data_IF_781392887572
#
_entry.id   IF_781392887572
#
_cell.length_a   1.000
_cell.length_b   1.000
_cell.length_c   1.000
_cell.angle_alpha   90.00
_cell.angle_beta   90.00
_cell.angle_gamma   90.00
#
_symmetry.space_group_name_H-M   'P 1'
#
loop_
_entity.id
_entity.type
_entity.pdbx_description
1 polymer ?
#
# COMPACT_ATOMS: atom_id res chain seq x y z
N UNK A 1 -1.60 -5.68 3.20
CA UNK A 1 -1.85 -7.10 2.55
C UNK A 1 -2.47 -6.25 1.40
N UNK A 2 -3.32 -5.22 1.39
CA UNK A 2 -3.50 -4.55 0.18
C UNK A 2 -2.47 -3.54 -0.29
N UNK A 3 -2.86 -3.44 -1.54
CA UNK A 3 -1.73 -1.96 -2.73
C UNK A 3 -2.71 -0.90 -1.94
N UNK A 4 -3.47 -0.88 -1.31
CA UNK A 4 -4.23 0.49 -1.31
C UNK A 4 -4.05 0.81 0.56
N UNK A 5 -3.47 -0.28 0.92
CA UNK A 5 -2.36 0.13 2.23
C UNK A 5 -1.96 0.84 2.23
N UNK A 6 -0.70 0.50 1.52
CA UNK A 6 0.02 1.06 1.34
C UNK A 6 0.22 2.25 0.97
N UNK A 7 -0.58 2.70 0.24
CA UNK A 7 -1.12 4.19 -0.58
C UNK A 7 -1.62 4.79 0.44
N UNK A 8 -2.62 4.29 1.45
CA UNK A 8 -2.92 4.87 2.22
C UNK A 8 -2.36 5.44 3.56
N UNK A 9 -1.23 5.15 4.21
CA UNK A 9 -0.03 4.82 4.46
C UNK A 9 0.94 5.83 4.48
N UNK A 10 1.47 5.77 3.28
CA UNK A 10 1.89 6.88 2.66
C UNK A 10 1.21 8.48 2.43
N UNK A 11 -0.11 8.79 2.61
CA UNK A 11 -0.70 9.52 2.57
C UNK A 11 -0.84 9.81 4.40
N UNK A 12 -1.10 8.99 4.85
CA UNK A 12 -1.49 9.49 6.65
C UNK A 12 -0.17 9.38 7.01
N UNK A 13 1.31 8.87 6.70
CA UNK A 13 2.23 9.13 7.33
C UNK A 13 3.49 10.00 6.93
N UNK A 14 3.13 10.51 5.54
CA UNK A 14 4.45 11.12 4.59
C UNK A 14 3.41 11.96 4.08
N UNK A 15 1.74 12.38 4.83
CA UNK A 15 1.08 13.14 3.96
C UNK A 15 1.20 13.39 2.06
N UNK A 16 1.43 12.82 1.84
CA UNK A 16 1.44 12.20 0.20
C UNK A 16 -0.24 12.49 -0.55
N UNK A 17 -0.33 13.22 -1.61
CA UNK A 17 -1.92 12.80 -1.87
C UNK A 17 -1.84 11.52 -2.67
N UNK A 18 -3.24 11.45 -3.27
CA UNK A 18 -3.74 9.46 -3.78
C UNK A 18 -2.84 9.33 -4.69
N UNK A 19 -2.76 10.92 -5.55
CA UNK A 19 -1.75 10.50 -7.06
C UNK A 19 0.08 10.37 -6.57
N UNK A 20 0.25 11.16 -5.90
CA UNK A 20 1.82 10.88 -5.42
C UNK A 20 2.43 9.39 -4.26
N UNK A 21 1.05 9.07 -3.78
CA UNK A 21 1.05 7.48 -3.08
C UNK A 21 1.08 6.94 -4.17
N UNK A 22 0.07 6.79 -5.30
CA UNK A 22 -0.40 5.80 -6.58
C UNK A 22 1.42 5.90 -7.13
N UNK A 23 2.41 6.60 -7.57
CA UNK A 23 3.41 6.86 -7.92
C UNK A 23 4.04 5.83 -7.27
N UNK A 24 4.10 6.13 -5.77
CA UNK A 24 5.00 5.13 -4.86
C UNK A 24 4.67 3.62 -5.29
N UNK A 25 3.26 3.87 -5.26
CA UNK A 25 3.26 2.20 -5.17
C UNK A 25 3.69 1.46 -6.50
N UNK A 26 3.77 2.00 -7.43
CA UNK A 26 3.99 1.73 -8.50
C UNK A 26 5.48 1.37 -8.89
N UNK A 27 6.29 2.82 -8.11
CA UNK A 27 7.83 2.85 -8.01
C UNK A 27 8.30 1.64 -7.40
N UNK A 28 7.43 0.88 -6.01
CA UNK A 28 8.20 -0.33 -5.85
C UNK A 28 7.32 -1.44 -6.19
N UNK A 29 6.43 -1.30 -6.93
CA UNK A 29 6.49 -3.17 -8.15
C UNK A 29 7.49 -2.89 -8.85
N UNK A 30 7.95 -2.06 -9.31
CA UNK A 30 8.65 -1.74 -11.07
C UNK A 30 10.22 -2.14 -9.93
N UNK A 31 10.52 -2.17 -9.04
CA UNK A 31 11.83 -1.96 -8.34
C UNK A 31 13.12 -0.96 -9.22
N UNK A 32 12.15 0.17 -9.29
CA UNK A 32 13.34 1.02 -9.61
C UNK A 32 14.32 1.78 -8.56
N UNK A 33 15.01 1.70 -8.13
CA UNK A 33 16.25 1.74 -7.10
C UNK A 33 15.94 3.17 -7.23
N UNK A 34 16.21 4.02 -8.65
CA UNK A 34 16.53 5.54 -8.39
C UNK A 34 15.33 6.42 -8.45
N UNK A 35 14.81 6.12 -8.75
CA UNK A 35 12.97 6.40 -8.52
C UNK A 35 12.56 6.14 -7.16
N UNK A 36 12.56 5.05 -6.44
CA UNK A 36 12.55 5.07 -5.12
C UNK A 36 13.24 5.70 -4.13
N UNK A 37 14.73 6.29 -4.34
CA UNK A 37 15.19 6.66 -3.72
C UNK A 37 15.48 8.05 -3.21
N UNK A 38 14.86 8.34 -4.57
CA UNK A 38 13.98 9.93 -4.46
C UNK A 38 12.75 9.78 -3.67
N UNK A 39 11.95 8.70 -3.60
CA UNK A 39 10.61 8.99 -3.26
C UNK A 39 10.72 9.03 -2.13
N UNK A 40 11.59 7.73 -1.36
CA UNK A 40 12.19 7.71 0.12
C UNK A 40 12.51 9.24 0.87
N UNK A 41 13.13 9.89 0.18
CA UNK A 41 13.97 11.32 0.66
C UNK A 41 12.01 12.22 0.61
N UNK A 42 11.70 12.32 -0.15
CA UNK A 42 10.39 13.25 0.38
C UNK A 42 9.06 12.41 1.23
N UNK A 43 9.25 10.59 0.97
CA UNK A 43 8.62 9.79 2.32
C UNK A 43 9.11 10.35 3.70
N UNK A 44 10.36 10.28 3.86
CA UNK A 44 11.10 10.20 5.32
C UNK A 44 10.19 11.96 5.50
N UNK A 45 10.74 12.74 5.02
CA UNK A 45 11.17 14.65 4.97
C UNK A 45 9.13 14.82 5.31
N UNK A 46 8.28 14.13 4.58
CA UNK A 46 6.72 14.13 4.66
C UNK A 46 6.51 13.42 5.90
N UNK A 47 7.24 12.36 6.83
CA UNK A 47 6.62 11.85 7.64
C UNK A 47 7.22 12.38 9.03
N UNK A 48 8.73 13.41 8.93
CA UNK A 48 9.65 14.71 9.77
C UNK A 48 8.04 15.79 10.01
N UNK A 49 8.01 16.55 8.82
CA UNK A 49 6.70 17.00 9.01
C UNK A 49 5.02 16.74 9.79
N UNK A 50 4.99 15.75 9.70
CA UNK A 50 4.13 15.18 10.51
C UNK A 50 4.39 14.37 11.79
N UNK A 51 5.66 15.16 12.43
CA UNK A 51 5.92 14.13 13.67
C UNK A 51 6.37 13.38 13.69
N UNK A 52 6.72 12.64 13.31
CA UNK A 52 7.84 11.19 13.12
C UNK A 52 8.73 11.41 13.29
N UNK A 53 9.31 10.43 13.80
CA UNK A 53 10.93 10.37 13.72
C UNK A 53 11.84 10.12 12.64
N UNK A 54 13.09 10.12 12.35
CA UNK A 54 13.39 10.15 10.96
C UNK A 54 13.64 7.87 11.23
N UNK A 55 13.79 7.61 12.20
CA UNK A 55 13.95 6.14 12.18
C UNK A 55 12.82 5.43 12.15
N UNK A 56 11.52 6.42 12.66
CA UNK A 56 10.38 5.13 12.55
C UNK A 56 9.42 5.69 10.77
N UNK A 57 10.46 6.68 10.31
CA UNK A 57 10.05 6.76 8.79
C UNK A 57 10.59 5.94 7.63
N UNK A 58 11.80 5.94 8.35
CA UNK A 58 12.99 4.65 7.31
C UNK A 58 12.17 3.20 7.64
N UNK A 59 11.65 2.65 9.08
CA UNK A 59 11.21 1.61 9.28
C UNK A 59 10.12 1.21 8.74
N UNK A 60 8.79 2.35 8.58
CA UNK A 60 8.12 2.51 7.67
C UNK A 60 7.77 1.96 6.36
N UNK A 61 8.84 2.88 5.47
CA UNK A 61 9.06 3.04 4.49
C UNK A 61 9.69 1.48 3.60
N UNK A 62 10.42 0.97 4.31
CA UNK A 62 10.92 -0.38 4.25
C UNK A 62 10.59 -1.32 4.54
N UNK A 63 9.48 -1.17 5.21
CA UNK A 63 8.45 -1.99 5.65
C UNK A 63 7.26 -2.30 4.16
N UNK A 64 6.89 -1.29 3.85
CA UNK A 64 6.36 -0.98 2.73
C UNK A 64 6.77 -1.19 1.45
N UNK A 65 7.94 -1.16 1.32
CA UNK A 65 9.02 -2.04 0.17
C UNK A 65 8.82 -3.67 0.08
N UNK A 66 8.90 -4.04 2.00
CA UNK A 66 9.17 -5.29 1.53
C UNK A 66 7.48 -6.11 1.40
N UNK A 67 6.74 -5.35 2.14
CA UNK A 67 5.48 -5.62 1.31
C UNK A 67 4.79 -5.72 -0.18
N UNK A 68 4.79 -4.89 -0.75
CA UNK A 68 4.55 -4.40 -1.93
C UNK A 68 4.85 -5.57 -2.96
N UNK A 69 6.09 -6.49 -2.98
CA UNK A 69 6.10 -7.95 -3.81
C UNK A 69 4.78 -8.29 -3.87
N UNK A 70 4.22 -8.49 -2.39
CA UNK A 70 2.97 -9.36 -1.89
C UNK A 70 1.64 -8.29 -1.82
N UNK A 71 1.76 -7.40 -2.56
CA UNK A 71 0.88 -6.20 -2.10
C UNK A 71 -0.28 -6.82 -3.01
N UNK A 72 -1.41 -7.11 -2.95
CA UNK A 72 -2.73 -7.84 -3.67
C UNK A 72 -3.60 -6.87 -3.65
N UNK A 73 -4.46 -6.70 -5.12
CA UNK A 73 -5.13 -5.34 -5.17
C UNK A 73 -6.53 -5.59 -4.19
N UNK A 74 -6.91 -4.33 -3.48
CA UNK A 74 -7.83 -4.78 -2.59
C UNK A 74 -9.61 -5.00 -3.38
N UNK A 75 -9.72 -3.71 -4.39
CA UNK A 75 -11.02 -4.02 -5.49
C UNK A 75 -10.92 -5.45 -5.93
N UNK A 76 -9.86 -5.83 -6.32
CA UNK A 76 -10.08 -7.47 -7.01
C UNK A 76 -10.47 -8.40 -6.21
N UNK A 77 -9.80 -8.03 -5.20
CA UNK A 77 -10.14 -9.58 -3.89
C UNK A 77 -11.71 -9.57 -3.19
N UNK A 78 -12.07 -8.02 -3.09
CA UNK A 78 -13.53 -7.71 -2.62
C UNK A 78 -14.85 -8.35 -3.65
N UNK A 79 -14.60 -8.24 -4.98
CA UNK A 79 -15.58 -8.17 -5.91
C UNK A 79 -15.64 -9.85 -6.28
N UNK A 80 -13.98 -10.60 -6.19
CA UNK A 80 -14.53 -11.79 -6.25
C UNK A 80 -15.04 -12.64 -4.90
N UNK A 81 -14.35 -12.15 -4.00
CA UNK A 81 -14.64 -12.79 -2.84
C UNK A 81 -16.36 -12.45 -2.39
N UNK A 82 -16.76 -11.59 -2.56
CA UNK A 82 -18.45 -11.38 -2.62
C UNK A 82 -18.94 -12.57 -3.46
N UNK A 83 -18.64 -13.24 -4.69
CA UNK A 83 -19.17 -13.76 -5.37
C UNK A 83 -18.97 -15.43 -4.88
N UNK A 84 -17.93 -15.80 -4.43
CA UNK A 84 -17.77 -17.16 -3.30
C UNK A 84 -18.52 -17.36 -2.58
N UNK A 85 -18.56 -16.03 -1.91
CA UNK A 85 -19.46 -16.15 -0.46
C UNK A 85 -20.81 -16.38 -1.30
N UNK A 86 -21.60 -15.82 -2.42
CA UNK A 86 -22.82 -15.90 -2.76
C UNK A 86 -22.68 -17.67 -3.16
N UNK A 87 -21.42 -18.11 -3.80
CA UNK A 87 -22.01 -19.46 -3.98
C UNK A 87 -21.63 -20.61 -3.21
N UNK A 88 -21.16 -20.16 -1.98
CA UNK A 88 -20.91 -20.98 -0.25
C UNK A 88 -22.35 -20.58 0.28
N UNK A 89 -23.44 -19.49 0.20
CA UNK A 89 -24.55 -19.35 1.03
C UNK A 89 -25.14 -20.46 0.22
N UNK A 90 -25.89 -20.21 -1.28
CA UNK A 90 -26.16 -20.89 -1.98
C UNK A 90 -26.01 -22.84 -1.50
N UNK A 91 -24.89 -23.28 -1.77
CA UNK A 91 -24.52 -24.24 -1.36
C UNK A 91 -24.80 -24.85 -0.06
N UNK A 92 -24.59 -24.07 0.27
CA UNK A 92 -25.12 -24.25 2.57
C UNK A 92 -26.23 -24.45 2.56
N UNK A 93 -27.14 -23.41 1.82
CA UNK A 93 -28.94 -23.64 1.96
C UNK A 93 -29.37 -24.06 1.30
N UNK A 94 -29.08 -24.46 0.09
CA UNK A 94 -30.02 -24.92 -1.43
C UNK A 94 -29.13 -26.03 -2.27
N UNK A 95 -28.82 -27.27 -1.44
CA UNK A 95 -28.03 -28.26 -2.04
C UNK A 95 -28.41 -28.38 -3.30
#
# INVERSE_FOLDING_TARGET
IYQEQVMLMAQIAAKFSLVKADILRKAISKKNEEELAGLRQEYVRGCKENGYSDEIASDLFDLAEKFAGYGFNKSHAVAYGLVAYQLAYLKANYP
#
